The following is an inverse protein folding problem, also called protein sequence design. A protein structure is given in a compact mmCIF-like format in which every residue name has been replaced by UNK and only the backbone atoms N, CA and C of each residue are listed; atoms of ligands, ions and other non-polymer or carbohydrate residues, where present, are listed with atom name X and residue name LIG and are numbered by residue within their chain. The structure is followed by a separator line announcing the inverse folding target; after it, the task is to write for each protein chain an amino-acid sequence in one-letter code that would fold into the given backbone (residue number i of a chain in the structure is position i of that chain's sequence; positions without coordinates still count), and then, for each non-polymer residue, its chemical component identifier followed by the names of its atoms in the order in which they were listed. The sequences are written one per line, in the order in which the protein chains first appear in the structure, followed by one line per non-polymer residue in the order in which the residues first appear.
data_IF_155871602498
#
_entry.id   IF_155871602498
#
_cell.length_a   1.000
_cell.length_b   1.000
_cell.length_c   1.000
_cell.angle_alpha   90.00
_cell.angle_beta   90.00
_cell.angle_gamma   90.00
#
_symmetry.space_group_name_H-M   'P 1'
#
loop_
_entity.id
_entity.type
_entity.pdbx_description
1 polymer ?
#
# COMPACT_ATOMS: atom_id res chain seq x y z
N UNK A 1 0.74 25.20 17.75
CA UNK A 1 1.71 26.39 17.03
C UNK A 1 3.24 25.71 17.59
N UNK A 2 3.66 25.11 16.12
CA UNK A 2 5.23 24.44 16.24
C UNK A 2 5.79 24.54 15.17
N UNK A 3 6.40 25.51 14.34
CA UNK A 3 7.22 25.34 13.39
C UNK A 3 7.86 26.87 13.70
N UNK A 4 8.90 27.14 12.38
CA UNK A 4 9.55 28.17 12.22
C UNK A 4 8.43 29.39 11.60
N UNK A 5 8.35 30.72 12.09
CA UNK A 5 7.64 31.30 10.85
C UNK A 5 8.89 32.70 10.79
N UNK A 6 9.11 32.26 9.70
CA UNK A 6 10.06 33.08 8.70
C UNK A 6 9.47 34.12 7.98
N UNK A 7 10.38 35.45 7.86
CA UNK A 7 9.78 36.32 6.91
C UNK A 7 8.71 35.07 5.38
N UNK A 8 8.14 35.85 4.55
CA UNK A 8 7.72 35.16 3.84
C UNK A 8 8.58 35.40 3.01
N UNK A 9 8.47 34.41 2.02
CA UNK A 9 9.47 34.49 0.48
C UNK A 9 9.31 35.86 -0.23
N UNK A 10 8.17 35.99 -0.28
CA UNK A 10 7.33 36.95 -1.36
C UNK A 10 8.65 38.41 -0.90
N UNK A 11 8.41 38.30 0.56
CA UNK A 11 9.35 39.65 1.61
C UNK A 11 10.66 39.66 1.03
N UNK A 12 11.43 38.47 0.69
CA UNK A 12 12.70 38.03 0.58
C UNK A 12 13.30 38.19 -1.20
N UNK A 13 11.95 37.98 -2.05
CA UNK A 13 11.97 38.20 -3.53
C UNK A 13 11.15 39.44 -4.21
N UNK A 14 11.45 40.42 -3.70
CA UNK A 14 10.30 41.48 -3.90
C UNK A 14 10.47 41.76 -5.54
N UNK A 15 11.84 41.50 -6.60
CA UNK A 15 11.44 41.82 -7.70
C UNK A 15 11.23 40.22 -8.44
N UNK A 16 10.47 39.22 -8.16
CA UNK A 16 10.52 37.93 -8.46
C UNK A 16 8.89 37.63 -8.84
N UNK A 17 8.43 37.46 -9.92
CA UNK A 17 7.36 36.85 -10.00
C UNK A 17 6.69 35.80 -9.89
N UNK A 18 5.84 35.50 -8.93
CA UNK A 18 5.40 34.32 -8.87
C UNK A 18 4.31 33.56 -10.10
N UNK A 19 4.36 32.66 -10.28
CA UNK A 19 3.19 32.09 -11.21
C UNK A 19 2.79 30.52 -10.60
N UNK A 20 0.89 30.63 -10.56
CA UNK A 20 0.74 29.23 -10.07
C UNK A 20 1.06 28.55 -11.32
N UNK A 21 1.95 27.19 -10.71
CA UNK A 21 2.62 25.95 -11.48
C UNK A 21 1.90 24.54 -10.86
N UNK A 22 1.21 24.44 -10.12
CA UNK A 22 1.08 23.54 -9.08
C UNK A 22 0.46 22.35 -9.75
N UNK A 23 -0.23 22.45 -11.00
CA UNK A 23 -0.62 20.98 -12.12
C UNK A 23 0.64 20.94 -12.97
N UNK A 24 1.95 21.64 -13.33
CA UNK A 24 2.53 21.19 -13.93
C UNK A 24 3.32 19.81 -13.54
N UNK A 25 3.88 20.03 -12.60
CA UNK A 25 4.88 18.63 -12.50
C UNK A 25 3.99 17.24 -12.25
N UNK A 26 2.81 16.94 -11.64
CA UNK A 26 1.50 15.87 -11.72
C UNK A 26 1.67 15.64 -12.99
N UNK A 27 1.20 16.77 -14.30
CA UNK A 27 0.86 16.37 -15.51
C UNK A 27 2.10 15.49 -16.07
N UNK A 28 3.40 15.81 -15.63
CA UNK A 28 4.72 15.05 -16.62
C UNK A 28 4.70 13.59 -15.67
N UNK A 29 3.98 13.42 -14.48
CA UNK A 29 4.36 12.96 -13.95
C UNK A 29 3.45 11.40 -14.61
N UNK A 30 2.53 11.71 -15.12
CA UNK A 30 1.07 11.25 -15.43
C UNK A 30 1.99 9.59 -16.59
N UNK A 31 2.69 10.09 -17.70
CA UNK A 31 3.00 9.30 -18.60
C UNK A 31 4.11 9.07 -18.10
N UNK A 32 4.41 7.35 -17.97
CA UNK A 32 5.76 6.81 -17.50
C UNK A 32 6.35 6.52 -18.76
N UNK A 33 7.91 6.70 -18.59
CA UNK A 33 9.13 6.14 -19.46
C UNK A 33 9.29 4.45 -18.94
N UNK A 34 9.68 3.35 -19.58
CA UNK A 34 9.89 2.14 -20.05
C UNK A 34 10.69 1.95 -18.47
N UNK A 35 11.76 2.69 -17.97
CA UNK A 35 12.74 2.48 -17.00
C UNK A 35 11.43 2.30 -15.30
N UNK A 36 10.72 3.81 -15.75
CA UNK A 36 9.79 4.24 -14.17
C UNK A 36 8.64 2.74 -14.34
N UNK A 37 8.03 2.50 -15.88
CA UNK A 37 7.41 0.68 -15.49
C UNK A 37 7.98 -0.58 -14.87
N UNK A 38 9.13 -0.68 -15.23
CA UNK A 38 10.33 -1.53 -14.81
C UNK A 38 10.62 -1.45 -13.44
N UNK A 39 10.66 -0.43 -12.29
CA UNK A 39 10.50 -0.07 -11.20
C UNK A 39 8.86 -0.77 -10.83
N UNK A 40 8.25 -0.05 -10.98
CA UNK A 40 6.81 -0.27 -10.90
C UNK A 40 6.10 -1.67 -10.43
N UNK A 41 6.66 -2.74 -11.91
CA UNK A 41 6.79 -4.16 -11.92
C UNK A 41 7.72 -4.72 -11.34
N UNK A 42 8.60 -4.02 -10.76
CA UNK A 42 9.81 -4.88 -9.75
C UNK A 42 9.01 -4.92 -8.24
N UNK A 43 8.49 -3.63 -7.91
CA UNK A 43 7.99 -3.24 -6.91
C UNK A 43 6.55 -4.66 -6.54
N UNK A 44 5.94 -4.41 -7.74
CA UNK A 44 4.64 -5.37 -7.65
C UNK A 44 5.31 -6.55 -7.16
N UNK A 45 6.19 -7.38 -7.51
CA UNK A 45 7.04 -8.53 -7.39
C UNK A 45 6.65 -8.77 -5.37
N UNK A 46 7.62 -7.43 -5.10
CA UNK A 46 7.69 -7.39 -3.62
C UNK A 46 6.58 -7.68 -2.83
N UNK A 47 5.56 -6.81 -3.13
CA UNK A 47 4.46 -6.50 -2.52
C UNK A 47 3.75 -8.01 -3.13
N UNK A 48 3.69 -8.96 -3.52
CA UNK A 48 3.21 -9.93 -4.10
C UNK A 48 3.66 -10.79 -3.15
N UNK A 49 5.45 -10.76 -2.79
CA UNK A 49 5.90 -11.56 -1.43
C UNK A 49 5.38 -10.81 -0.32
N UNK A 50 4.81 -9.77 0.17
CA UNK A 50 4.44 -9.37 1.35
C UNK A 50 2.69 -9.76 1.70
N UNK A 51 2.12 -9.81 0.54
CA UNK A 51 0.64 -10.16 0.79
C UNK A 51 0.66 -11.57 0.97
N UNK A 52 1.54 -12.70 0.14
CA UNK A 52 1.39 -14.03 0.55
C UNK A 52 2.10 -14.14 1.79
N UNK A 53 3.16 -13.24 2.55
CA UNK A 53 3.44 -13.65 3.93
C UNK A 53 2.16 -13.15 4.38
N UNK A 54 1.69 -12.10 4.77
CA UNK A 54 0.42 -11.94 5.29
C UNK A 54 -1.05 -13.02 4.93
N UNK A 55 -0.75 -13.57 4.47
CA UNK A 55 -1.91 -14.49 4.14
C UNK A 55 -0.85 -15.74 5.03
N UNK A 56 -0.07 -16.13 4.86
CA UNK A 56 0.80 -17.53 5.21
C UNK A 56 0.56 -16.63 6.96
N UNK A 57 1.23 -15.74 7.35
CA UNK A 57 1.23 -15.49 8.68
C UNK A 57 0.00 -14.96 9.72
N UNK A 58 -1.42 -15.08 8.68
CA UNK A 58 -2.71 -15.05 9.42
C UNK A 58 -3.09 -15.97 9.95
N UNK A 59 -3.63 -16.42 11.33
CA UNK A 59 -3.89 -17.22 11.76
C UNK A 59 -5.33 -16.72 12.53
N UNK A 60 -5.90 -17.63 12.90
CA UNK A 60 -7.41 -17.55 13.86
C UNK A 60 -7.00 -16.97 15.59
N UNK A 61 -7.45 -15.80 16.01
CA UNK A 61 -6.76 -15.33 17.21
C UNK A 61 -5.50 -14.61 17.18
N UNK A 62 -4.67 -14.67 16.10
CA UNK A 62 -3.79 -13.62 15.82
C UNK A 62 -4.64 -12.30 15.61
N UNK A 63 -3.24 -11.12 16.33
CA UNK A 63 -3.42 -9.50 16.44
C UNK A 63 -3.18 -9.23 14.61
N UNK A 64 -3.99 -8.56 13.91
CA UNK A 64 -3.35 -8.21 12.35
C UNK A 64 -2.23 -7.53 12.93
N UNK A 65 -2.06 -6.80 13.32
CA UNK A 65 -0.75 -5.32 13.30
C UNK A 65 0.60 -6.49 13.58
N UNK A 66 0.75 -7.54 14.50
CA UNK A 66 1.78 -8.45 14.66
C UNK A 66 1.82 -8.96 13.23
N UNK A 67 0.95 -9.16 12.94
CA UNK A 67 0.74 -10.16 11.26
C UNK A 67 1.41 -9.73 10.63
N UNK A 68 1.06 -8.42 10.37
CA UNK A 68 1.32 -7.03 9.41
C UNK A 68 2.85 -6.38 9.48
N UNK A 69 3.19 -6.33 10.96
CA UNK A 69 5.08 -5.69 11.49
C UNK A 69 5.79 -7.33 10.87
N UNK A 70 5.14 -8.34 10.89
CA UNK A 70 6.19 -9.48 10.45
C UNK A 70 6.30 -9.86 9.38
N UNK A 71 5.26 -9.55 8.23
CA UNK A 71 4.97 -9.73 6.99
C UNK A 71 6.33 -8.43 6.41
N UNK A 72 5.64 -7.30 7.31
CA UNK A 72 6.82 -6.34 6.53
C UNK A 72 8.16 -6.52 6.90
N UNK A 73 8.62 -6.83 7.91
CA UNK A 73 9.95 -7.31 8.49
C UNK A 73 10.22 -8.63 7.76
N UNK A 74 9.89 -9.27 7.22
CA UNK A 74 10.65 -10.33 6.44
C UNK A 74 10.49 -9.94 5.26
N UNK A 75 9.76 -9.55 4.16
CA UNK A 75 9.63 -9.27 2.63
C UNK A 75 11.00 -7.89 2.94
N UNK A 76 10.99 -6.99 3.52
CA UNK A 76 12.27 -6.04 3.70
C UNK A 76 13.40 -6.75 3.77
N UNK A 77 13.33 -7.65 4.72
CA UNK A 77 14.88 -8.33 5.01
C UNK A 77 15.43 -9.21 3.85
N UNK A 78 14.46 -9.86 3.00
CA UNK A 78 14.56 -10.79 2.05
C UNK A 78 14.66 -9.74 0.82
N UNK A 79 14.24 -8.59 0.70
CA UNK A 79 14.57 -7.12 -0.24
C UNK A 79 15.92 -7.13 -0.47
N UNK A 80 16.26 -6.53 0.91
CA UNK A 80 17.73 -6.18 1.07
C UNK A 80 18.75 -7.45 1.12
N UNK A 81 18.87 -8.69 1.24
CA UNK A 81 19.20 -9.76 0.95
C UNK A 81 19.59 -10.25 -0.27
N UNK A 82 18.09 -9.84 -1.17
CA UNK A 82 18.34 -10.28 -2.74
C UNK A 82 18.92 -8.88 -3.44
N UNK A 83 18.62 -7.94 -3.34
CA UNK A 83 18.68 -6.52 -4.07
C UNK A 83 20.21 -5.79 -3.26
N UNK A 84 20.81 -6.38 -2.39
CA UNK A 84 22.10 -6.12 -2.01
C UNK A 84 21.99 -4.98 -1.53
N UNK A 85 23.54 -4.54 -1.03
CA UNK A 85 23.85 -2.98 -0.90
C UNK A 85 23.33 -1.40 -1.14
N UNK A 86 23.51 -1.57 -2.46
CA UNK A 86 22.65 -0.57 -3.84
C UNK A 86 21.37 -0.10 -3.52
N UNK A 87 20.90 -1.26 -2.85
CA UNK A 87 19.09 -1.08 -2.51
C UNK A 87 18.95 0.54 -1.51
N UNK A 88 18.36 1.31 -1.88
CA UNK A 88 18.38 1.92 -0.90
C UNK A 88 16.89 2.64 -1.16
N UNK A 89 15.84 2.92 0.14
CA UNK A 89 14.38 3.67 -0.21
C UNK A 89 15.10 5.01 -0.42
N UNK A 90 13.84 5.27 -1.12
CA UNK A 90 14.19 6.98 -1.93
C UNK A 90 12.94 8.34 -0.99
N UNK A 91 11.82 7.22 -0.80
CA UNK A 91 10.37 7.66 -0.48
C UNK A 91 10.50 7.65 0.42
N UNK A 92 10.62 6.78 1.66
CA UNK A 92 10.28 6.55 2.44
C UNK A 92 10.99 5.54 3.78
N UNK A 93 11.62 5.82 5.14
CA UNK A 93 12.39 5.44 5.63
C UNK A 93 12.42 3.62 5.61
N UNK A 94 10.92 3.17 5.64
CA UNK A 94 10.52 2.04 5.59
C UNK A 94 10.07 1.57 4.01
N UNK A 95 10.85 0.74 3.48
CA UNK A 95 10.50 0.18 1.88
C UNK A 95 9.32 -0.38 2.13
N UNK A 96 8.53 -1.48 2.99
CA UNK A 96 7.62 -2.04 2.69
C UNK A 96 6.54 -1.98 3.68
N UNK A 97 5.34 -1.41 3.18
CA UNK A 97 4.36 -1.53 4.37
C UNK A 97 3.68 -2.45 3.75
N UNK A 98 2.93 -3.71 4.85
CA UNK A 98 2.43 -4.51 4.29
C UNK A 98 0.92 -4.79 5.42
N UNK A 99 0.05 -4.52 5.71
CA UNK A 99 -1.16 -4.32 6.86
C UNK A 99 -2.65 -4.87 6.16
N UNK A 100 -3.67 -5.12 7.18
CA UNK A 100 -5.25 -5.21 6.78
C UNK A 100 -5.58 -3.59 6.99
N UNK A 101 -4.36 -2.68 7.36
CA UNK A 101 -5.46 -1.33 7.57
C UNK A 101 -6.64 -1.33 8.22
N UNK A 102 -6.97 -2.21 8.78
CA UNK A 102 -7.99 -2.55 10.30
C UNK A 102 -9.34 -2.83 9.31
N UNK A 103 -9.61 -3.40 8.31
CA UNK A 103 -10.19 -3.80 7.50
C UNK A 103 -10.69 -5.75 7.40
N UNK A 104 -11.04 -5.61 9.01
CA UNK A 104 -11.35 -6.79 8.99
C UNK A 104 -12.51 -6.90 9.75
N UNK A 105 -13.44 -8.71 9.36
CA UNK A 105 -14.69 -8.51 9.59
C UNK A 105 -15.27 -7.57 8.99
N UNK A 106 -16.01 -7.21 10.23
CA UNK A 106 -17.19 -6.31 9.93
C UNK A 106 -16.39 -4.55 9.31
N UNK A 107 -15.47 -4.09 9.22
CA UNK A 107 -14.56 -3.10 9.19
C UNK A 107 -14.06 -3.27 8.04
N UNK A 108 -14.27 -4.26 7.15
CA UNK A 108 -13.33 -4.41 6.07
C UNK A 108 -14.50 -3.86 5.08
N UNK A 109 -15.84 -3.54 5.56
CA UNK A 109 -16.96 -2.57 4.92
C UNK A 109 -16.77 -1.79 5.36
N UNK A 110 -15.82 -0.94 5.65
CA UNK A 110 -14.98 0.57 5.65
C UNK A 110 -13.79 0.87 5.16
N UNK A 111 -14.34 1.91 3.83
CA UNK A 111 -12.52 2.11 3.26
C UNK A 111 -11.97 2.74 4.45
N UNK A 112 -10.45 2.58 3.70
CA UNK A 112 -9.51 3.40 4.88
C UNK A 112 -9.90 3.45 6.75
N UNK A 113 -10.15 2.02 6.48
CA UNK A 113 -10.43 1.66 8.58
C UNK A 113 -9.16 1.84 9.05
N UNK A 114 -8.95 2.10 10.38
CA UNK A 114 -7.55 2.45 10.94
C UNK A 114 -8.29 1.41 12.34
N UNK A 115 -7.20 0.58 11.95
CA UNK A 115 -7.14 -1.02 13.19
C UNK A 115 -8.07 -1.69 13.48
N UNK A 116 -8.07 -2.68 14.93
CA UNK A 116 -9.24 -2.90 15.19
C UNK A 116 -8.51 -3.32 16.71
N UNK A 117 -9.24 -3.14 17.69
CA UNK A 117 -9.23 -3.67 19.08
C UNK A 117 -9.88 -4.58 18.93
N UNK A 118 -9.69 -5.81 18.27
CA UNK A 118 -10.17 -7.59 18.26
C UNK A 118 -8.98 -8.02 17.26
N UNK A 119 -8.84 -9.41 17.90
CA UNK A 119 -7.90 -10.62 17.08
C UNK A 119 -8.56 -11.02 16.03
N UNK A 120 -8.25 -11.33 14.88
CA UNK A 120 -8.59 -12.09 13.96
C UNK A 120 -9.56 -13.46 14.47
N UNK A 121 -10.80 -13.62 13.43
CA UNK A 121 -11.42 -14.85 14.15
C UNK A 121 -11.90 -15.52 12.57
N UNK A 122 -12.04 -16.70 12.84
CA UNK A 122 -12.97 -17.71 11.51
C UNK A 122 -14.08 -16.84 11.02
N UNK A 123 -14.67 -16.72 9.92
CA UNK A 123 -15.47 -16.07 9.33
C UNK A 123 -14.95 -14.85 8.57
N UNK A 124 -14.24 -13.82 9.37
CA UNK A 124 -14.13 -12.60 9.00
C UNK A 124 -13.42 -12.74 7.48
N UNK A 125 -13.78 -11.46 7.00
CA UNK A 125 -13.25 -11.19 5.41
C UNK A 125 -11.91 -9.86 6.21
N UNK A 126 -10.76 -10.41 5.46
CA UNK A 126 -9.86 -9.69 5.35
C UNK A 126 -9.36 -8.97 4.22
N UNK A 127 -9.04 -7.27 4.25
CA UNK A 127 -8.82 -6.72 3.12
C UNK A 127 -7.00 -6.67 3.27
N UNK A 128 -6.25 -7.26 3.01
CA UNK A 128 -4.78 -7.69 2.85
C UNK A 128 -3.80 -6.43 2.12
N UNK A 129 -3.29 -5.55 1.92
CA UNK A 129 -2.89 -4.91 1.49
C UNK A 129 -1.18 -4.68 1.41
N UNK A 130 -0.61 -4.54 0.31
CA UNK A 130 0.99 -4.23 0.63
C UNK A 130 1.41 -2.78 -0.37
N UNK A 131 2.13 -2.07 0.00
CA UNK A 131 2.69 -0.79 -0.56
C UNK A 131 4.23 -1.24 -0.37
N UNK A 132 5.13 -1.48 -1.79
CA UNK A 132 6.72 -1.38 -1.60
C UNK A 132 7.14 -0.75 -2.48
N UNK A 133 7.68 0.40 -2.00
CA UNK A 133 9.02 1.17 -2.87
C UNK A 133 10.42 0.97 -3.24
N UNK A 134 10.40 0.93 -4.84
CA UNK A 134 11.59 0.37 -5.66
C UNK A 134 11.83 1.91 -6.23
N UNK A 135 13.50 2.02 -5.71
CA UNK A 135 13.83 3.44 -6.63
C UNK A 135 12.48 4.62 -6.85
N UNK A 136 12.14 4.77 -5.71
CA UNK A 136 10.98 6.08 -5.10
C UNK A 136 9.86 5.86 -6.28
N UNK A 137 9.22 4.78 -6.66
CA UNK A 137 8.35 3.75 -7.66
C UNK A 137 7.87 3.09 -6.50
N UNK A 138 5.95 2.74 -6.36
CA UNK A 138 5.71 2.14 -5.81
C UNK A 138 4.41 1.44 -6.49
N UNK A 139 4.19 -0.26 -6.12
CA UNK A 139 2.88 -0.68 -6.39
C UNK A 139 2.21 -1.20 -5.14
N UNK A 140 1.22 -0.64 -5.13
CA UNK A 140 -0.12 -1.44 -4.17
C UNK A 140 -0.76 -1.89 -4.62
N UNK A 141 -0.43 -3.29 -4.00
CA UNK A 141 -1.48 -4.73 -4.20
C UNK A 141 -2.63 -4.83 -3.04
N UNK A 142 -3.78 -5.17 -3.28
CA UNK A 142 -5.06 -5.18 -2.49
C UNK A 142 -5.19 -6.73 -2.79
N UNK A 143 -5.68 -7.56 -1.97
CA UNK A 143 -6.22 -8.71 -1.53
C UNK A 143 -7.17 -8.81 -0.73
N UNK A 144 -8.53 -9.53 -0.69
CA UNK A 144 -9.64 -10.00 -0.50
C UNK A 144 -9.13 -11.49 -0.29
N UNK A 145 -9.36 -11.42 1.74
CA UNK A 145 -9.16 -12.96 2.28
C UNK A 145 -10.49 -13.33 2.72
N UNK A 146 -10.23 -14.80 3.04
CA UNK A 146 -11.22 -14.70 4.12
C UNK A 146 -10.82 -15.55 5.18
N UNK A 147 -11.00 -16.26 6.64
CA UNK A 147 -10.76 -17.06 7.50
C UNK A 147 -11.21 -18.16 7.44
N UNK A 148 -10.33 -18.80 6.98
CA UNK A 148 -11.49 -20.50 6.63
C UNK A 148 -12.19 -20.56 5.83
N UNK A 149 -13.24 -21.68 5.33
CA UNK A 149 -14.37 -21.55 4.52
C UNK A 149 -15.30 -20.31 4.24
N UNK A 150 -15.10 -19.96 2.93
CA UNK A 150 -15.89 -19.08 2.74
C UNK A 150 -17.58 -19.32 2.65
N UNK A 151 -18.68 -18.58 3.27
CA UNK A 151 -19.86 -18.38 3.27
C UNK A 151 -20.41 -18.36 1.84
N UNK A 152 -21.86 -19.31 1.80
CA UNK A 152 -22.10 -18.98 0.28
C UNK A 152 -22.31 -17.07 -0.13
N UNK A 153 -22.78 -16.61 1.11
CA UNK A 153 -23.05 -14.78 0.97
C UNK A 153 -21.46 -14.24 0.68
N UNK A 154 -20.37 -14.66 1.24
CA UNK A 154 -18.68 -14.30 0.98
C UNK A 154 -18.23 -14.44 -0.40
N UNK A 155 -18.81 -15.68 -0.75
CA UNK A 155 -18.47 -15.79 -2.56
C UNK A 155 -19.54 -15.55 -3.68
N UNK A 156 -20.56 -15.42 -3.20
CA UNK A 156 -21.45 -14.11 -3.81
C UNK A 156 -20.74 -12.64 -4.14
N UNK A 157 -20.89 -12.10 -2.74
CA UNK A 157 -20.15 -10.92 -3.25
C UNK A 157 -18.67 -10.42 -3.63
N UNK A 158 -17.56 -11.67 -3.40
CA UNK A 158 -16.33 -11.88 -3.80
C UNK A 158 -16.35 -11.92 -5.37
N UNK A 159 -17.24 -13.10 -5.86
CA UNK A 159 -17.59 -12.80 -7.35
C UNK A 159 -18.19 -11.88 -7.73
N UNK A 160 -18.93 -10.81 -7.38
CA UNK A 160 -19.21 -9.68 -8.07
C UNK A 160 -18.33 -8.92 -8.16
N UNK A 161 -17.33 -8.66 -6.98
CA UNK A 161 -16.62 -7.27 -7.15
C UNK A 161 -15.26 -8.11 -7.79
N UNK A 162 -15.03 -9.35 -8.34
CA UNK A 162 -14.05 -9.92 -9.51
C UNK A 162 -14.24 -9.59 -10.51
N UNK A 163 -15.58 -10.27 -10.74
CA UNK A 163 -16.53 -9.03 -11.90
C UNK A 163 -16.83 -8.35 -12.58
N UNK A 164 -16.59 -7.38 -11.95
CA UNK A 164 -16.52 -5.95 -11.74
C UNK A 164 -14.78 -5.35 -11.88
N UNK A 165 -13.87 -5.67 -11.27
CA UNK A 165 -12.48 -5.97 -11.34
C UNK A 165 -12.20 -5.42 -12.69
N UNK A 166 -12.53 -7.25 -13.66
CA UNK A 166 -12.34 -7.92 -14.79
C UNK A 166 -12.78 -7.17 -16.00
N UNK A 167 -14.04 -6.24 -15.70
CA UNK A 167 -14.56 -5.36 -16.96
C UNK A 167 -13.60 -3.97 -17.34
N UNK A 168 -13.09 -4.11 -18.21
CA UNK A 168 -12.45 -3.16 -18.90
C UNK A 168 -12.88 -1.94 -18.51
N UNK A 169 -11.80 -0.95 -17.67
CA UNK A 169 -11.86 0.22 -17.57
C UNK A 169 -12.59 0.93 -18.16
N UNK A 170 -13.94 1.78 -18.13
CA UNK A 170 -14.61 2.91 -18.97
C UNK A 170 -13.55 4.06 -19.09
N UNK A 171 -12.40 4.14 -20.31
CA UNK A 171 -11.91 5.15 -20.39
C UNK A 171 -13.04 6.22 -21.10
#
# INVERSE_FOLDING_TARGET
MWGYKGPPITGKLPKAKFVDMANLVPKMRLVKSPVKIALIEESAKWANLAVSLLQEYTTEGAWAVEVALAASLDTTSTMKKTLGVDFQPLRSIFPVSACFRGQIGEMSAIPHAMGTGRRIRRGDVLIAEAAVEIGGYSCELERTMIVGKPSAKQKRYFQVMVEAQRQPSKK
#
